data_IF_913469556503
#
_entry.id   IF_913469556503
#
_cell.length_a   1.000
_cell.length_b   1.000
_cell.length_c   1.000
_cell.angle_alpha   90.00
_cell.angle_beta   90.00
_cell.angle_gamma   90.00
#
_symmetry.space_group_name_H-M   'P 1'
#
loop_
_entity.id
_entity.type
_entity.pdbx_description
1 polymer ?
#
# COMPACT_ATOMS: atom_id res chain seq x y z
N UNK A 1 -22.70 -25.32 71.84
CA UNK A 1 -21.22 -26.35 72.15
C UNK A 1 -20.62 -25.67 70.70
N UNK A 2 -19.91 -24.81 70.45
CA UNK A 2 -18.16 -25.17 70.78
C UNK A 2 -17.79 -25.44 69.35
N UNK A 3 -16.79 -24.80 68.58
CA UNK A 3 -15.86 -24.52 69.16
C UNK A 3 -15.11 -23.13 67.50
N UNK A 4 -14.69 -22.15 67.34
CA UNK A 4 -13.34 -21.75 67.41
C UNK A 4 -12.12 -22.24 66.87
N UNK A 5 -11.84 -22.05 66.43
CA UNK A 5 -10.48 -21.97 65.55
C UNK A 5 -10.03 -20.88 64.79
N UNK A 6 -9.70 -19.54 64.60
CA UNK A 6 -9.00 -18.85 64.35
C UNK A 6 -7.52 -19.29 63.90
N UNK A 7 -6.92 -19.02 62.62
CA UNK A 7 -5.41 -18.92 62.41
C UNK A 7 -5.17 -17.80 61.38
N UNK A 8 -4.66 -16.50 61.84
CA UNK A 8 -3.96 -15.36 61.44
C UNK A 8 -3.08 -15.87 60.68
N UNK A 9 -2.68 -15.03 59.81
CA UNK A 9 -0.92 -14.81 59.12
C UNK A 9 -0.94 -14.82 57.90
N UNK A 10 -0.33 -14.54 56.80
CA UNK A 10 0.59 -13.39 57.06
C UNK A 10 0.73 -11.96 55.96
N UNK A 11 0.80 -10.72 56.08
CA UNK A 11 1.53 -10.30 55.14
C UNK A 11 2.59 -10.61 54.80
N UNK A 12 3.42 -10.66 53.58
CA UNK A 12 4.68 -10.24 53.16
C UNK A 12 4.81 -9.99 51.85
N UNK A 13 4.93 -8.79 51.94
CA UNK A 13 5.25 -7.44 50.33
C UNK A 13 6.69 -8.08 50.26
N UNK A 14 6.66 -8.04 48.82
CA UNK A 14 7.88 -8.07 48.07
C UNK A 14 7.79 -6.73 47.32
N UNK A 15 8.07 -5.69 47.93
CA UNK A 15 8.66 -4.99 47.09
C UNK A 15 9.44 -4.94 46.34
N UNK A 16 9.54 -5.09 45.16
CA UNK A 16 10.58 -5.13 43.59
C UNK A 16 10.13 -3.92 43.36
N UNK A 17 11.32 -2.99 43.52
CA UNK A 17 11.79 -1.83 42.78
C UNK A 17 12.64 -2.14 41.86
N UNK A 18 12.47 -1.58 41.14
CA UNK A 18 13.53 -1.52 39.62
C UNK A 18 12.71 -1.99 38.49
N UNK A 19 13.03 -0.67 37.46
CA UNK A 19 13.21 -1.08 35.67
C UNK A 19 12.07 -0.57 35.11
N UNK A 20 12.16 0.76 35.23
CA UNK A 20 11.71 1.67 33.76
C UNK A 20 12.45 1.46 32.88
N UNK A 21 12.00 0.55 32.22
CA UNK A 21 12.60 0.07 30.62
C UNK A 21 10.85 0.66 30.49
N UNK A 22 11.19 2.06 29.51
CA UNK A 22 10.48 2.41 28.48
C UNK A 22 11.30 1.96 27.09
N UNK A 23 11.24 0.40 27.13
CA UNK A 23 11.22 -0.08 25.30
C UNK A 23 9.77 0.85 24.47
N UNK A 24 10.59 1.59 24.09
CA UNK A 24 9.59 1.98 22.84
C UNK A 24 9.99 1.12 22.38
N UNK A 25 8.72 0.39 22.02
CA UNK A 25 8.85 -0.26 20.80
C UNK A 25 8.61 0.18 20.03
N UNK A 26 10.03 0.47 18.90
CA UNK A 26 10.06 0.88 17.79
C UNK A 26 8.67 0.34 17.25
N UNK A 27 8.16 0.93 16.72
CA UNK A 27 7.21 0.61 15.65
C UNK A 27 6.89 -0.85 15.17
N UNK A 28 6.81 -2.01 15.64
CA UNK A 28 6.06 -2.90 14.51
C UNK A 28 5.17 -2.29 13.84
N UNK A 29 5.73 -1.92 12.42
CA UNK A 29 5.09 -1.66 11.46
C UNK A 29 3.99 -2.81 11.11
N UNK A 30 2.92 -1.79 11.57
CA UNK A 30 1.74 -2.96 11.18
C UNK A 30 1.85 -3.56 9.83
N UNK A 31 1.34 -4.76 9.63
CA UNK A 31 1.34 -5.03 8.10
C UNK A 31 -0.15 -4.52 7.96
N UNK A 32 -0.21 -3.73 6.91
CA UNK A 32 -0.62 -2.56 6.69
C UNK A 32 -1.84 -3.34 5.75
N UNK A 33 -3.27 -3.85 6.48
CA UNK A 33 -4.00 -4.20 6.04
C UNK A 33 -5.06 -3.18 4.94
N UNK A 34 -4.87 -3.05 3.61
CA UNK A 34 -5.82 -2.37 2.60
C UNK A 34 -7.19 -1.95 3.61
N UNK A 35 -7.30 -1.35 3.37
CA UNK A 35 -8.60 -0.37 3.85
C UNK A 35 -9.58 -1.34 3.11
N UNK A 36 -10.65 -1.83 3.53
CA UNK A 36 -11.54 -2.77 3.08
C UNK A 36 -12.49 -1.79 1.57
N UNK A 37 -12.70 -0.75 2.07
CA UNK A 37 -13.01 0.37 1.04
C UNK A 37 -12.36 0.32 -0.13
N UNK A 38 -11.03 0.69 -0.37
CA UNK A 38 -9.83 0.65 -0.75
C UNK A 38 -10.39 -0.83 -2.09
N UNK A 39 -10.35 -1.53 -1.35
CA UNK A 39 -10.16 -3.35 -2.00
C UNK A 39 -11.30 -3.23 -3.09
N UNK A 40 -12.97 -2.73 -2.22
CA UNK A 40 -14.10 -2.92 -3.28
C UNK A 40 -13.82 -2.10 -4.63
N UNK A 41 -13.12 -0.50 -4.27
CA UNK A 41 -12.61 0.00 -5.13
C UNK A 41 -11.79 -0.39 -6.48
N UNK A 42 -10.95 -1.04 -6.08
CA UNK A 42 -10.09 -1.67 -6.99
C UNK A 42 -10.64 -3.03 -7.60
N UNK A 43 -11.35 -3.65 -7.24
CA UNK A 43 -11.63 -4.98 -7.90
C UNK A 43 -12.94 -3.95 -9.03
N UNK A 44 -13.74 -3.19 -8.70
CA UNK A 44 -14.71 -2.01 -9.42
C UNK A 44 -13.99 -1.35 -10.78
N UNK A 45 -12.59 -0.86 -10.47
CA UNK A 45 -12.06 -0.18 -11.25
C UNK A 45 -11.23 -1.13 -12.60
N UNK A 46 -11.14 -2.51 -12.05
CA UNK A 46 -10.02 -3.16 -12.70
C UNK A 46 -11.48 -4.02 -13.61
N UNK A 47 -12.92 -4.30 -13.17
CA UNK A 47 -13.81 -4.60 -14.18
C UNK A 47 -14.77 -4.01 -15.05
N UNK A 48 -15.14 -2.51 -14.32
CA UNK A 48 -16.08 -1.51 -15.03
C UNK A 48 -14.89 -0.41 -15.75
N UNK A 49 -14.94 -0.60 -16.92
CA UNK A 49 -14.22 0.20 -17.78
C UNK A 49 -15.08 1.49 -17.77
N UNK A 50 -16.26 2.14 -17.72
CA UNK A 50 -16.61 3.33 -17.60
C UNK A 50 -16.11 4.19 -15.98
N UNK A 51 -16.46 3.35 -14.90
CA UNK A 51 -15.98 3.52 -13.50
C UNK A 51 -14.57 3.47 -13.54
N UNK A 52 -13.57 3.20 -14.10
CA UNK A 52 -12.05 3.23 -14.21
C UNK A 52 -11.75 4.75 -14.88
N UNK A 53 -12.65 5.22 -15.74
CA UNK A 53 -12.23 6.17 -16.27
C UNK A 53 -12.93 7.78 -15.77
N UNK A 54 -14.05 7.81 -15.07
CA UNK A 54 -14.78 8.35 -13.85
C UNK A 54 -13.16 8.49 -12.88
N UNK A 55 -12.85 7.84 -12.44
CA UNK A 55 -11.98 7.08 -11.15
C UNK A 55 -10.51 7.57 -11.57
N UNK A 56 -10.23 8.28 -12.69
CA UNK A 56 -8.61 9.02 -12.99
C UNK A 56 -8.83 10.32 -12.95
N UNK A 57 -8.15 11.00 -12.64
CA UNK A 57 -7.26 12.44 -12.20
C UNK A 57 -6.77 12.72 -13.89
N UNK A 58 -7.84 12.82 -15.03
CA UNK A 58 -7.16 13.56 -16.18
C UNK A 58 -6.65 14.54 -16.08
N UNK A 59 -5.97 15.36 -16.64
CA UNK A 59 -4.61 14.96 -17.33
C UNK A 59 -3.62 14.19 -16.14
N UNK A 60 -3.88 12.72 -16.03
CA UNK A 60 -2.60 12.14 -15.17
C UNK A 60 -1.45 12.18 -15.49
N UNK A 61 -0.66 12.69 -13.97
CA UNK A 61 0.66 12.80 -14.42
C UNK A 61 0.88 11.20 -14.39
N UNK A 62 2.98 10.80 -15.05
CA UNK A 62 3.42 10.03 -14.58
C UNK A 62 3.87 9.59 -15.74
N UNK A 63 4.58 8.48 -16.04
CA UNK A 63 5.56 8.34 -16.81
C UNK A 63 5.19 6.88 -17.96
N UNK A 64 5.67 7.01 -19.25
CA UNK A 64 5.05 5.86 -20.16
C UNK A 64 6.13 4.40 -20.20
N UNK A 65 5.89 3.55 -20.20
CA UNK A 65 6.73 2.27 -20.25
C UNK A 65 8.08 3.24 -21.01
N UNK A 66 9.49 2.66 -20.40
CA UNK A 66 10.89 2.88 -20.90
C UNK A 66 10.82 1.55 -22.18
N UNK A 67 11.23 2.55 -23.19
CA UNK A 67 11.38 1.90 -24.59
C UNK A 67 13.06 1.59 -24.59
N UNK A 68 13.91 1.35 -23.90
CA UNK A 68 15.36 1.12 -23.57
C UNK A 68 16.33 1.78 -23.32
N UNK A 69 17.54 1.58 -23.88
CA UNK A 69 19.06 2.80 -23.12
C UNK A 69 18.92 3.81 -24.47
N UNK A 70 18.40 5.38 -23.04
CA UNK A 70 18.52 6.47 -23.90
C UNK A 70 17.23 7.22 -23.72
N UNK A 71 16.12 6.06 -22.67
CA UNK A 71 15.11 6.94 -22.03
C UNK A 71 15.51 7.92 -21.51
N UNK A 72 15.19 9.24 -21.58
CA UNK A 72 14.99 10.61 -20.86
C UNK A 72 14.53 10.70 -20.43
N UNK A 73 12.79 10.04 -20.20
CA UNK A 73 11.25 10.74 -19.76
C UNK A 73 11.87 10.74 -18.34
N UNK A 74 12.55 10.68 -17.46
CA UNK A 74 13.22 10.07 -16.44
C UNK A 74 12.85 11.41 -15.30
N UNK A 75 13.24 12.44 -16.22
CA UNK A 75 13.34 14.07 -15.69
C UNK A 75 12.11 14.98 -16.06
N UNK A 76 11.12 14.86 -17.58
CA UNK A 76 10.03 15.04 -17.73
C UNK A 76 8.80 14.92 -16.97
N UNK A 77 8.17 15.89 -16.93
CA UNK A 77 6.75 15.45 -16.51
C UNK A 77 5.71 14.96 -17.68
N UNK A 78 5.40 13.88 -17.63
CA UNK A 78 4.57 13.33 -18.29
C UNK A 78 2.91 13.00 -18.05
N UNK A 79 1.89 13.40 -18.82
CA UNK A 79 0.50 13.39 -18.50
C UNK A 79 -0.19 12.49 -19.80
N UNK A 80 -0.92 11.66 -19.07
CA UNK A 80 -1.73 10.67 -19.68
C UNK A 80 -2.81 11.66 -20.22
N UNK A 81 -3.70 11.62 -21.54
CA UNK A 81 -4.73 12.30 -21.64
C UNK A 81 -5.76 11.02 -21.78
N UNK A 82 -7.18 11.56 -21.36
CA UNK A 82 -8.53 10.71 -21.47
C UNK A 82 -8.67 10.24 -22.61
N UNK A 83 -7.88 10.63 -23.66
CA UNK A 83 -8.50 10.11 -25.34
C UNK A 83 -7.38 8.78 -25.15
N UNK A 84 -5.96 9.05 -24.71
CA UNK A 84 -4.99 7.95 -24.92
C UNK A 84 -5.03 6.90 -23.67
N UNK A 85 -5.65 6.68 -23.46
CA UNK A 85 -5.88 6.02 -21.95
C UNK A 85 -6.99 4.59 -22.39
N UNK A 86 -5.70 3.63 -22.05
CA UNK A 86 -6.05 2.50 -22.32
C UNK A 86 -6.66 1.74 -20.80
N UNK A 87 -7.45 0.96 -21.08
CA UNK A 87 -8.62 0.35 -19.72
C UNK A 87 -6.90 -0.89 -19.37
N UNK A 88 -6.95 -0.39 -18.29
CA UNK A 88 -6.16 -1.69 -16.88
C UNK A 88 -7.81 -2.33 -16.70
N UNK A 89 -6.90 -4.13 -17.28
CA UNK A 89 -8.24 -5.04 -15.83
C UNK A 89 -6.83 -5.33 -15.17
N UNK A 90 -7.74 -6.70 -14.22
CA UNK A 90 -6.88 -7.28 -13.27
C UNK A 90 -5.76 -8.07 -14.30
N UNK A 91 -4.87 -7.98 -13.50
CA UNK A 91 -3.38 -8.48 -13.78
C UNK A 91 -3.38 -10.51 -13.95
N UNK A 92 -3.95 -10.74 -15.23
CA UNK A 92 -3.56 -12.02 -15.50
C UNK A 92 -2.10 -12.35 -15.41
N UNK A 93 -1.43 -13.39 -14.99
CA UNK A 93 0.10 -13.70 -15.17
C UNK A 93 -0.06 -15.23 -14.47
N UNK A 94 -0.37 -16.13 -15.62
CA UNK A 94 -0.02 -17.15 -15.30
C UNK A 94 0.70 -17.93 -15.53
N UNK A 95 2.03 -17.26 -16.01
CA UNK A 95 3.15 -17.76 -16.29
C UNK A 95 4.05 -16.74 -14.64
N UNK A 96 3.18 -16.64 -14.08
CA UNK A 96 4.05 -15.93 -12.79
C UNK A 96 5.00 -15.46 -12.82
N UNK A 97 5.55 -14.49 -13.97
CA UNK A 97 6.43 -13.55 -14.11
C UNK A 97 6.61 -12.51 -13.42
N UNK A 98 5.49 -11.83 -12.46
CA UNK A 98 5.22 -10.86 -11.76
C UNK A 98 5.11 -10.76 -10.32
N UNK A 99 5.41 -10.32 -9.79
CA UNK A 99 5.26 -9.93 -8.40
C UNK A 99 4.40 -8.48 -8.35
N UNK A 100 3.53 -8.71 -7.61
CA UNK A 100 2.64 -7.82 -6.92
C UNK A 100 2.33 -7.04 -5.36
N UNK A 101 2.68 -5.77 -5.71
CA UNK A 101 2.22 -5.78 -3.73
C UNK A 101 1.46 -4.27 -3.90
N UNK A 102 1.08 -4.01 -2.18
CA UNK A 102 0.56 -2.62 -2.53
C UNK A 102 1.30 -2.21 -1.00
N UNK A 103 1.50 -0.57 -1.07
CA UNK A 103 2.12 -0.25 -0.07
C UNK A 103 0.69 1.09 0.36
N UNK A 104 0.82 1.22 1.79
CA UNK A 104 0.41 2.12 2.34
C UNK A 104 1.00 3.13 2.65
N UNK A 105 0.88 4.26 1.83
CA UNK A 105 2.06 5.26 2.25
C UNK A 105 1.28 6.21 3.32
N UNK A 106 -0.20 6.35 3.23
CA UNK A 106 -0.84 7.21 4.24
C UNK A 106 -1.86 6.66 4.15
N UNK A 107 -3.13 7.07 5.34
CA UNK A 107 -4.32 6.27 5.15
C UNK A 107 -5.04 6.90 4.71
N UNK A 108 -4.48 7.49 3.47
CA UNK A 108 -5.35 8.01 2.01
C UNK A 108 -4.58 8.08 1.00
N UNK A 109 -3.32 7.31 0.62
CA UNK A 109 -2.57 7.26 0.01
C UNK A 109 -2.25 5.64 -0.35
N UNK A 110 -2.00 4.90 -1.53
CA UNK A 110 -1.92 3.48 -1.28
C UNK A 110 -1.31 3.33 -2.86
N UNK A 111 -0.05 3.01 -3.34
CA UNK A 111 0.75 2.88 -3.93
C UNK A 111 0.74 1.03 -4.24
N UNK A 112 0.67 0.72 -6.09
CA UNK A 112 0.57 -0.49 -6.07
C UNK A 112 1.39 -0.52 -7.10
N UNK A 113 2.30 -1.71 -7.11
CA UNK A 113 3.41 -1.92 -7.29
C UNK A 113 3.37 -3.17 -8.13
N UNK A 114 3.91 -3.16 -9.35
CA UNK A 114 4.03 -4.53 -10.13
C UNK A 114 4.99 -4.77 -10.89
N UNK A 115 6.39 -5.64 -10.35
CA UNK A 115 7.56 -5.68 -11.08
C UNK A 115 8.29 -6.63 -11.61
N UNK A 116 8.94 -6.82 -12.61
CA UNK A 116 8.92 -8.07 -13.49
C UNK A 116 10.12 -8.98 -13.19
N UNK A 117 10.06 -9.88 -12.43
CA UNK A 117 11.03 -11.08 -11.18
C UNK A 117 12.13 -11.25 -12.17
N UNK A 118 13.30 -11.08 -11.47
CA UNK A 118 14.33 -10.90 -11.65
C UNK A 118 14.92 -9.83 -12.46
N UNK A 119 14.02 -8.56 -12.40
CA UNK A 119 14.54 -7.52 -13.07
C UNK A 119 14.50 -6.31 -12.06
N UNK A 120 14.79 -4.95 -12.23
CA UNK A 120 14.29 -3.44 -11.93
C UNK A 120 13.38 -2.75 -12.80
N UNK A 121 12.48 -3.82 -13.25
CA UNK A 121 11.56 -3.01 -14.04
C UNK A 121 10.15 -3.50 -13.51
N UNK A 122 9.78 -1.74 -13.18
CA UNK A 122 9.03 -1.81 -12.36
C UNK A 122 7.45 -0.81 -13.07
N UNK A 123 6.14 -1.34 -12.86
CA UNK A 123 5.01 -0.27 -12.97
C UNK A 123 4.55 0.09 -11.78
N UNK A 124 3.98 1.42 -11.59
CA UNK A 124 3.46 1.45 -10.65
C UNK A 124 2.34 2.55 -10.55
N UNK A 125 1.24 2.38 -10.00
CA UNK A 125 0.10 3.70 -9.68
C UNK A 125 -0.28 3.96 -8.36
N UNK A 126 -0.56 4.80 -8.45
CA UNK A 126 -0.39 5.78 -6.86
C UNK A 126 -2.08 6.10 -6.87
N UNK A 127 -2.92 5.63 -5.86
CA UNK A 127 -4.08 6.36 -5.73
C UNK A 127 -4.52 6.69 -3.98
N UNK A 128 -5.15 7.96 -4.58
CA UNK A 128 -5.68 8.83 -3.13
C UNK A 128 -7.16 8.52 -2.89
N UNK A 129 -7.59 8.83 -1.88
CA UNK A 129 -8.96 8.73 -1.08
C UNK A 129 -9.35 10.24 -1.45
N UNK A 130 -10.14 10.89 -2.04
CA UNK A 130 -10.65 12.19 -2.34
C UNK A 130 -12.18 12.30 -1.33
N UNK A 131 -12.57 13.55 -1.24
CA UNK A 131 -13.41 13.52 -0.24
C UNK A 131 -14.93 12.28 -0.72
N UNK A 132 -14.57 12.22 -2.46
CA UNK A 132 -15.96 11.34 -2.93
C UNK A 132 -15.86 10.04 -3.27
N UNK A 133 -14.29 9.69 -2.82
CA UNK A 133 -13.99 8.14 -2.97
C UNK A 133 -12.40 7.94 -3.38
N UNK A 134 -11.72 6.55 -4.13
CA UNK A 134 -10.41 6.63 -4.18
C UNK A 134 -10.33 6.75 -6.13
N UNK A 135 -9.17 7.62 -6.24
CA UNK A 135 -9.05 8.03 -7.24
C UNK A 135 -7.46 7.72 -8.13
N UNK A 136 -6.91 6.92 -9.10
CA UNK A 136 -5.71 7.08 -9.89
C UNK A 136 -5.43 8.44 -9.78
N UNK A 137 -4.50 8.76 -9.07
CA UNK A 137 -3.48 10.19 -9.26
C UNK A 137 -2.46 10.29 -9.99
N UNK A 138 -1.62 8.91 -10.40
CA UNK A 138 -0.45 8.65 -11.05
C UNK A 138 -0.47 7.11 -11.44
N UNK A 139 0.39 7.02 -12.45
CA UNK A 139 0.62 5.76 -13.64
C UNK A 139 1.53 5.93 -14.03
N UNK A 140 3.01 5.01 -14.00
CA UNK A 140 4.14 4.94 -14.58
C UNK A 140 3.64 3.28 -15.06
N UNK A 141 4.24 3.01 -16.37
CA UNK A 141 4.80 2.10 -17.12
C UNK A 141 5.54 1.38 -16.66
N UNK A 142 5.70 -0.09 -17.67
CA UNK A 142 7.13 -0.62 -16.81
C UNK A 142 8.62 0.13 -16.89
N UNK A 143 9.14 0.27 -16.29
CA UNK A 143 10.60 1.19 -16.38
C UNK A 143 11.54 0.54 -15.13
N UNK A 144 12.38 1.19 -15.56
CA UNK A 144 13.83 -0.07 -14.76
C UNK A 144 13.55 1.56 -13.24
N UNK A 145 13.34 1.03 -12.07
CA UNK A 145 13.80 1.89 -10.86
C UNK A 145 14.49 1.25 -9.69
N UNK A 146 15.20 2.64 -9.50
CA UNK A 146 16.24 1.64 -8.31
C UNK A 146 15.67 2.41 -6.73
N UNK A 147 15.80 0.82 -6.34
CA UNK A 147 15.17 1.04 -5.22
C UNK A 147 15.74 0.51 -4.32
N UNK A 148 16.50 1.15 -3.30
CA UNK A 148 17.77 0.92 -2.26
C UNK A 148 16.43 0.25 -1.04
#
# INVERSE_FOLDING_TARGET
MSAIALITLAAQGCNNKGGSSTSEDADAVAVDTLPGDFSVFFDRFHEDSAYQVEHIMFPLEGLPASTGDGDTLTSLRYFWQKADWKIHRHMNDPGQNFDNWFEVTDARVIEHWIQMKGTNLYMRRRFAKLDDGWYLIYYQGLRPVNRE
#
